data_IF_601027098160
#
_entry.id   IF_601027098160
#
_cell.length_a   1.000
_cell.length_b   1.000
_cell.length_c   1.000
_cell.angle_alpha   90.00
_cell.angle_beta   90.00
_cell.angle_gamma   90.00
#
_symmetry.space_group_name_H-M   'P 1'
#
loop_
_entity.id
_entity.type
_entity.pdbx_description
1 polymer ?
#
# COMPACT_ATOMS: atom_id res chain seq x y z
N UNK A 1 -18.95 19.42 -13.81
CA UNK A 1 -19.45 18.75 -13.00
C UNK A 1 -18.88 18.70 -11.88
N UNK A 2 -18.92 19.26 -10.89
CA UNK A 2 -18.38 19.89 -9.77
C UNK A 2 -18.37 18.99 -8.46
N UNK A 3 -17.52 17.70 -8.76
CA UNK A 3 -17.66 16.52 -7.81
C UNK A 3 -17.13 16.31 -6.53
N UNK A 4 -18.36 17.33 -5.64
CA UNK A 4 -17.59 17.53 -3.59
C UNK A 4 -17.27 15.99 -3.70
N UNK A 5 -16.73 16.17 -2.40
CA UNK A 5 -16.30 15.04 -2.01
C UNK A 5 -16.21 15.35 -0.36
N UNK A 6 -17.46 14.33 -0.02
CA UNK A 6 -18.24 14.76 1.15
C UNK A 6 -17.73 14.24 2.81
N UNK A 7 -16.61 13.33 2.42
CA UNK A 7 -16.45 12.38 3.52
C UNK A 7 -15.01 11.81 2.91
N UNK A 8 -13.84 11.40 3.93
CA UNK A 8 -12.47 10.83 4.00
C UNK A 8 -13.20 9.48 3.52
N UNK A 9 -14.27 9.30 3.56
CA UNK A 9 -14.63 7.63 3.36
C UNK A 9 -15.12 7.86 1.66
N UNK A 10 -15.72 8.73 1.24
CA UNK A 10 -15.93 9.06 -0.13
C UNK A 10 -14.66 9.04 -1.11
N UNK A 11 -13.74 9.48 -0.84
CA UNK A 11 -12.24 9.88 -0.85
C UNK A 11 -11.85 8.45 -1.03
N UNK A 12 -11.92 7.54 0.03
CA UNK A 12 -10.95 6.20 -0.03
C UNK A 12 -11.28 5.94 -0.86
N UNK A 13 -12.95 5.50 -0.92
CA UNK A 13 -13.55 4.28 -1.95
C UNK A 13 -12.94 4.75 -3.60
N UNK A 14 -12.95 6.20 -3.91
CA UNK A 14 -12.08 6.81 -5.07
C UNK A 14 -10.70 6.21 -5.80
N UNK A 15 -10.22 6.35 -4.73
CA UNK A 15 -8.36 6.19 -4.66
C UNK A 15 -8.12 4.86 -5.35
N UNK A 16 -6.96 4.64 -6.26
CA UNK A 16 -6.11 3.26 -6.22
C UNK A 16 -5.88 2.79 -5.08
N UNK A 17 -6.02 0.86 -4.54
CA UNK A 17 -5.53 0.57 -3.51
C UNK A 17 -4.18 0.69 -3.24
N UNK A 18 -2.95 1.51 -3.88
CA UNK A 18 -2.08 1.75 -3.58
C UNK A 18 -1.58 3.28 -2.65
N UNK A 19 -2.74 4.07 -2.61
CA UNK A 19 -2.73 5.65 -2.83
C UNK A 19 -3.16 5.43 -1.11
N UNK A 20 -4.72 4.23 -1.01
CA UNK A 20 -5.13 4.47 0.27
C UNK A 20 -4.65 4.29 1.11
N UNK A 21 -3.32 3.17 1.03
CA UNK A 21 -2.48 2.78 2.89
C UNK A 21 -1.73 4.53 2.84
N UNK A 22 -1.35 4.58 2.00
CA UNK A 22 -0.32 5.96 1.93
C UNK A 22 -0.82 7.41 3.01
N UNK A 23 -2.14 7.66 2.46
CA UNK A 23 -3.31 8.14 2.72
C UNK A 23 -3.92 8.52 4.03
N UNK A 24 -4.30 7.10 4.65
CA UNK A 24 -4.49 6.44 5.90
C UNK A 24 -3.44 7.06 6.92
N UNK A 25 -1.93 6.52 6.87
CA UNK A 25 -1.07 6.65 7.23
C UNK A 25 -0.47 8.64 7.40
N UNK A 26 -1.11 9.35 6.18
CA UNK A 26 -0.52 10.71 6.07
C UNK A 26 -1.70 11.35 7.26
N UNK A 27 -2.84 10.67 7.30
CA UNK A 27 -3.98 11.62 7.67
C UNK A 27 -3.99 11.14 9.34
N UNK A 28 -3.02 10.39 9.55
CA UNK A 28 -2.82 9.95 11.02
C UNK A 28 -1.83 10.99 11.06
N UNK A 29 -0.71 11.01 10.85
CA UNK A 29 0.59 11.87 10.95
C UNK A 29 0.46 12.99 10.94
N UNK A 30 -0.50 13.62 9.73
CA UNK A 30 -0.17 15.06 9.63
C UNK A 30 -0.28 15.89 10.69
N UNK A 31 -1.81 15.75 11.41
CA UNK A 31 -2.20 16.43 12.57
C UNK A 31 -1.14 16.38 13.45
N UNK A 32 -0.54 15.48 13.57
CA UNK A 32 0.47 15.04 14.79
C UNK A 32 1.80 15.63 14.17
N UNK A 33 2.02 15.95 13.60
CA UNK A 33 3.13 16.62 13.03
C UNK A 33 3.74 17.84 13.54
N UNK A 34 5.08 18.43 13.46
CA UNK A 34 5.53 20.17 13.14
C UNK A 34 5.35 20.43 12.02
N UNK A 35 5.81 19.53 11.43
CA UNK A 35 6.53 19.38 9.44
C UNK A 35 6.37 18.22 9.24
N UNK A 36 5.77 18.36 7.97
CA UNK A 36 5.36 17.33 6.95
C UNK A 36 6.56 17.56 5.57
N UNK A 37 7.24 16.02 5.22
CA UNK A 37 7.88 16.65 3.94
C UNK A 37 7.73 15.55 3.29
N UNK A 38 7.33 15.89 2.32
CA UNK A 38 6.51 14.62 1.08
C UNK A 38 7.23 14.55 -0.24
N UNK A 39 7.82 14.21 0.02
CA UNK A 39 8.96 14.24 -1.75
C UNK A 39 7.68 13.06 -2.30
N UNK A 40 7.76 13.24 -4.13
CA UNK A 40 6.77 13.04 -4.60
C UNK A 40 7.44 11.55 -5.17
N UNK A 41 6.51 10.40 -4.80
CA UNK A 41 6.47 8.79 -5.30
C UNK A 41 7.71 8.46 -4.67
N UNK A 42 8.43 9.39 -3.52
CA UNK A 42 9.68 8.49 -3.13
C UNK A 42 9.49 8.60 -1.80
N UNK A 43 9.02 9.55 -0.67
CA UNK A 43 9.36 9.39 0.78
C UNK A 43 8.32 10.35 1.50
N UNK A 44 7.89 10.48 2.68
CA UNK A 44 7.00 10.93 3.16
C UNK A 44 7.37 11.35 4.75
N UNK A 45 8.00 12.04 5.27
CA UNK A 45 9.24 12.39 6.06
C UNK A 45 7.87 13.28 7.24
N UNK A 46 7.80 12.60 8.27
CA UNK A 46 7.07 13.54 9.71
C UNK A 46 7.82 13.88 10.18
N UNK A 47 7.86 15.09 10.99
CA UNK A 47 9.09 15.22 12.03
C UNK A 47 8.01 15.44 13.24
N UNK A 48 8.28 15.05 14.23
CA UNK A 48 7.57 15.21 15.19
C UNK A 48 8.14 16.36 16.11
N UNK A 49 6.94 17.08 17.08
CA UNK A 49 7.01 18.02 17.77
C UNK A 49 7.43 17.63 18.76
N UNK A 50 9.11 18.32 19.12
CA UNK A 50 9.04 18.01 20.64
C UNK A 50 8.72 19.52 21.66
N UNK A 51 8.30 19.09 22.70
CA UNK A 51 7.79 19.04 23.93
C UNK A 51 8.46 21.13 24.49
N UNK A 52 9.69 21.38 23.95
CA UNK A 52 10.28 22.40 23.79
C UNK A 52 9.65 23.47 22.86
N UNK A 53 9.19 22.94 21.80
CA UNK A 53 8.53 23.65 20.74
C UNK A 53 10.01 23.91 19.39
N UNK A 54 10.91 24.01 20.09
CA UNK A 54 11.90 24.16 19.18
C UNK A 54 13.04 23.50 18.54
N UNK A 55 13.29 22.48 18.64
CA UNK A 55 13.83 21.50 18.11
C UNK A 55 13.27 20.02 17.29
N UNK A 56 13.19 19.84 16.53
CA UNK A 56 12.66 19.17 14.95
C UNK A 56 13.48 17.64 15.27
N UNK A 57 12.64 16.62 16.06
CA UNK A 57 13.09 15.08 16.26
C UNK A 57 13.57 14.61 14.87
N UNK A 58 14.43 13.22 14.84
CA UNK A 58 14.33 12.52 14.18
C UNK A 58 12.93 12.33 13.45
N UNK A 59 12.89 12.74 11.73
CA UNK A 59 11.64 12.32 11.20
C UNK A 59 11.19 11.14 11.29
N UNK A 60 9.91 10.29 11.17
CA UNK A 60 9.48 9.14 10.84
C UNK A 60 9.47 9.52 9.00
N UNK A 61 10.37 8.25 8.62
CA UNK A 61 9.88 8.03 7.06
C UNK A 61 9.09 6.79 6.89
N UNK A 62 8.04 7.12 5.59
CA UNK A 62 7.20 5.89 5.37
C UNK A 62 7.41 6.57 3.29
N UNK A 63 6.92 5.32 2.98
CA UNK A 63 6.68 5.51 1.08
C UNK A 63 5.45 4.51 1.21
N UNK A 64 4.63 5.52 0.44
CA UNK A 64 3.00 4.46 -0.01
C UNK A 64 2.31 4.24 1.10
N UNK A 65 2.45 4.52 2.55
CA UNK A 65 2.27 3.61 3.61
C UNK A 65 2.88 2.55 4.28
N UNK A 66 3.84 2.39 3.85
CA UNK A 66 4.96 1.14 4.42
C UNK A 66 5.63 1.84 5.21
N UNK A 67 6.09 1.94 6.70
CA UNK A 67 6.94 2.31 7.27
C UNK A 67 8.62 2.53 7.36
N UNK A 68 9.47 3.09 7.27
CA UNK A 68 10.54 3.11 7.33
C UNK A 68 11.25 2.28 8.51
N UNK A 69 10.99 1.32 9.50
CA UNK A 69 10.78 0.89 10.53
C UNK A 69 11.12 -0.68 9.70
N UNK A 70 10.49 -0.74 8.75
CA UNK A 70 10.62 -1.56 7.88
C UNK A 70 12.43 -1.70 7.24
N UNK A 71 12.96 -2.30 7.32
CA UNK A 71 14.96 -2.25 6.31
C UNK A 71 14.38 -2.34 5.10
N UNK A 72 14.76 -1.46 4.20
CA UNK A 72 14.47 -1.38 2.92
C UNK A 72 14.99 -2.55 2.14
N UNK A 73 16.20 -3.98 2.26
CA UNK A 73 16.34 -5.00 2.29
C UNK A 73 15.48 -5.99 2.50
N UNK A 74 15.19 -5.62 3.67
CA UNK A 74 13.57 -6.95 4.07
C UNK A 74 12.63 -6.52 3.28
N UNK A 75 12.41 -5.45 2.61
CA UNK A 75 11.16 -5.20 1.97
C UNK A 75 11.10 -5.50 0.34
N UNK A 76 12.60 -5.54 -0.18
CA UNK A 76 12.80 -5.98 -1.01
C UNK A 76 12.86 -7.24 -1.40
N UNK A 77 12.96 -8.58 -0.16
CA UNK A 77 13.29 -9.67 -0.13
C UNK A 77 11.83 -10.33 0.04
N UNK A 78 10.62 -9.39 0.56
CA UNK A 78 9.62 -9.39 1.41
C UNK A 78 8.67 -9.45 -0.12
N UNK A 79 9.21 -8.52 -1.36
CA UNK A 79 8.51 -8.36 -2.76
C UNK A 79 8.63 -9.12 -3.21
N UNK A 80 9.91 -9.97 -3.25
CA UNK A 80 10.17 -11.46 -4.07
C UNK A 80 9.39 -12.71 -3.42
N UNK A 81 8.30 -13.28 -4.19
CA UNK A 81 7.79 -14.61 -3.78
C UNK A 81 8.52 -15.89 -3.82
N UNK A 82 9.62 -15.73 -4.59
CA UNK A 82 10.79 -16.98 -4.63
C UNK A 82 11.12 -17.18 -3.54
N UNK A 83 11.72 -15.68 -2.98
CA UNK A 83 12.98 -15.69 -2.26
C UNK A 83 12.62 -15.52 -0.59
N UNK A 84 11.07 -15.18 -0.90
CA UNK A 84 10.57 -15.31 0.78
C UNK A 84 9.89 -17.00 0.97
N UNK A 85 9.62 -17.33 -0.03
CA UNK A 85 9.38 -18.80 -0.23
C UNK A 85 10.55 -20.02 0.33
N UNK A 86 11.55 -19.93 -0.74
CA UNK A 86 12.54 -20.50 -0.40
C UNK A 86 13.00 -20.53 1.13
N UNK A 87 13.21 -19.46 1.62
CA UNK A 87 13.45 -19.17 3.18
C UNK A 87 12.71 -19.66 4.11
N UNK A 88 11.24 -19.48 3.88
CA UNK A 88 9.79 -20.08 4.59
C UNK A 88 10.17 -21.72 4.76
N UNK A 89 10.72 -22.10 3.55
CA UNK A 89 10.59 -23.67 3.45
C UNK A 89 11.66 -24.54 4.41
N UNK A 90 13.69 -23.25 3.99
CA UNK A 90 14.20 -23.81 4.71
C UNK A 90 14.43 -24.04 6.45
N UNK A 91 13.25 -23.20 6.94
CA UNK A 91 12.74 -23.29 8.31
C UNK A 91 11.50 -24.27 8.93
N UNK A 92 11.11 -24.99 7.88
CA UNK A 92 10.40 -25.56 8.00
C UNK A 92 8.63 -24.94 7.70
N UNK A 93 8.77 -23.65 7.17
CA UNK A 93 7.07 -23.08 7.18
C UNK A 93 6.72 -23.65 6.06
N UNK A 94 5.27 -24.19 5.91
CA UNK A 94 4.64 -24.86 4.89
C UNK A 94 4.22 -23.62 3.78
N UNK A 95 4.79 -23.89 2.61
CA UNK A 95 4.01 -22.93 1.56
C UNK A 95 3.30 -23.65 0.59
N UNK A 96 2.53 -22.94 -0.39
CA UNK A 96 1.79 -23.89 -1.40
C UNK A 96 2.84 -24.23 -2.48
N UNK A 97 3.10 -25.91 -2.90
CA UNK A 97 3.37 -25.47 -4.06
C UNK A 97 3.52 -24.80 -5.16
N UNK A 98 4.81 -24.54 -5.72
CA UNK A 98 4.88 -23.30 -7.01
C UNK A 98 5.83 -23.48 -7.67
N UNK A 99 5.91 -23.09 -9.00
CA UNK A 99 6.81 -23.20 -9.85
C UNK A 99 6.96 -21.76 -10.64
N UNK A 100 8.09 -20.65 -11.20
CA UNK A 100 8.11 -19.90 -11.92
C UNK A 100 8.39 -19.98 -13.38
N UNK A 101 7.62 -19.06 -14.11
CA UNK A 101 7.59 -19.33 -15.25
C UNK A 101 7.33 -18.01 -16.24
N UNK A 102 8.36 -17.53 -17.40
CA UNK A 102 8.65 -16.29 -18.02
C UNK A 102 7.66 -16.41 -19.46
N UNK A 103 7.72 -15.45 -20.06
CA UNK A 103 7.05 -15.23 -21.34
C UNK A 103 7.74 -16.29 -22.16
N UNK A 104 9.10 -16.53 -21.55
CA UNK A 104 10.11 -17.82 -22.80
C UNK A 104 9.41 -18.86 -22.99
N UNK A 105 8.92 -19.25 -21.50
CA UNK A 105 8.75 -20.71 -21.03
C UNK A 105 7.63 -21.80 -22.41
N UNK A 106 8.30 -22.15 -23.23
CA UNK A 106 7.34 -22.34 -24.27
C UNK A 106 6.39 -23.52 -23.68
N UNK A 107 5.09 -23.37 -23.09
CA UNK A 107 4.17 -23.87 -22.60
C UNK A 107 4.58 -24.92 -21.20
N UNK A 108 5.33 -24.19 -20.75
CA UNK A 108 5.70 -25.29 -19.65
C UNK A 108 4.99 -24.61 -18.13
N UNK A 109 4.39 -23.76 -18.33
CA UNK A 109 3.34 -23.81 -17.24
C UNK A 109 2.21 -24.06 -17.64
N UNK A 110 1.87 -24.78 -18.95
CA UNK A 110 0.75 -25.54 -19.12
C UNK A 110 0.83 -26.86 -18.39
N UNK A 111 2.07 -27.50 -18.43
CA UNK A 111 2.18 -28.74 -18.39
C UNK A 111 2.73 -29.10 -16.81
N UNK A 112 3.23 -27.82 -16.28
CA UNK A 112 3.34 -27.67 -14.48
C UNK A 112 1.61 -27.16 -14.08
N UNK A 113 0.90 -26.71 -14.93
CA UNK A 113 -0.22 -26.82 -14.01
C UNK A 113 -1.57 -28.03 -14.44
N UNK A 114 -0.98 -28.81 -15.24
CA UNK A 114 -1.81 -30.17 -14.85
C UNK A 114 -0.81 -31.34 -14.23
N UNK A 115 0.51 -31.33 -13.83
CA UNK A 115 0.84 -31.77 -13.05
C UNK A 115 0.31 -31.30 -11.68
N UNK A 116 0.47 -30.43 -11.45
CA UNK A 116 -0.32 -30.13 -9.67
C UNK A 116 -1.77 -30.10 -9.66
N UNK A 117 -2.46 -30.14 -10.95
CA UNK A 117 -3.66 -29.87 -10.73
C UNK A 117 -5.01 -28.68 -10.83
N UNK A 118 -5.71 -28.77 -12.02
CA UNK A 118 -6.51 -27.17 -11.24
C UNK A 118 -7.82 -27.56 -10.30
N UNK A 119 -8.15 -26.25 -9.58
CA UNK A 119 -7.88 -24.73 -9.78
C UNK A 119 -6.36 -24.31 -9.50
N UNK A 120 -5.80 -23.61 -9.90
CA UNK A 120 -4.45 -23.05 -9.89
C UNK A 120 -4.77 -21.48 -9.76
N UNK A 121 -3.33 -20.81 -9.06
CA UNK A 121 -3.12 -19.42 -8.98
C UNK A 121 -2.18 -18.88 -10.05
N UNK A 122 -2.42 -17.69 -10.63
CA UNK A 122 -1.25 -16.76 -11.35
C UNK A 122 -0.99 -15.81 -10.58
N UNK A 123 0.25 -15.63 -9.76
CA UNK A 123 0.73 -14.52 -9.42
C UNK A 123 2.11 -13.72 -9.80
N UNK A 124 2.13 -12.92 -10.44
CA UNK A 124 3.79 -12.03 -10.94
C UNK A 124 4.40 -12.51 -9.32
N UNK A 125 6.04 -12.70 -10.02
CA UNK A 125 7.16 -13.53 -8.66
C UNK A 125 7.37 -12.06 -8.22
N UNK A 126 8.02 -10.92 -8.80
CA UNK A 126 8.14 -9.43 -8.42
C UNK A 126 6.52 -8.94 -7.79
N UNK A 127 6.37 -8.83 -6.79
CA UNK A 127 5.36 -7.72 -5.69
C UNK A 127 5.63 -6.70 -6.24
N UNK A 128 4.73 -5.83 -7.65
CA UNK A 128 4.80 -4.31 -7.88
C UNK A 128 3.82 -4.02 -7.23
N UNK A 129 3.67 -2.74 -7.17
CA UNK A 129 1.78 -2.44 -6.66
C UNK A 129 1.35 -1.97 -7.32
N UNK A 130 1.62 -2.23 -8.92
CA UNK A 130 0.36 -2.32 -10.29
C UNK A 130 -0.07 -3.47 -10.47
N UNK A 131 0.42 -4.64 -9.76
CA UNK A 131 -0.92 -5.66 -9.93
C UNK A 131 -0.90 -6.68 -8.86
N UNK A 132 -1.30 -6.20 -7.77
CA UNK A 132 -1.07 -6.84 -6.58
C UNK A 132 -2.33 -8.25 -6.46
N UNK A 133 -2.96 -7.89 -7.94
CA UNK A 133 -3.95 -9.19 -8.40
C UNK A 133 -3.36 -10.16 -9.15
N UNK A 134 -3.44 -11.15 -7.53
CA UNK A 134 -3.12 -12.71 -8.59
C UNK A 134 -4.23 -12.86 -8.88
N UNK A 135 -4.49 -13.83 -9.83
CA UNK A 135 -5.60 -14.62 -10.91
C UNK A 135 -5.73 -15.74 -10.06
N UNK A 136 -7.06 -16.10 -9.26
CA UNK A 136 -8.07 -16.98 -8.85
C UNK A 136 -9.21 -17.67 -10.20
N UNK A 137 -9.41 -19.15 -9.11
CA UNK A 137 -9.86 -19.71 -9.88
C UNK A 137 -9.50 -20.33 -11.33
N UNK A 138 -8.61 -19.94 -11.83
CA UNK A 138 -8.40 -20.57 -13.05
C UNK A 138 -8.54 -22.27 -13.23
N UNK A 139 -9.22 -22.91 -14.11
CA UNK A 139 -9.47 -23.93 -13.76
C UNK A 139 -9.55 -24.28 -14.92
N UNK A 140 -8.39 -24.24 -16.34
CA UNK A 140 -8.46 -24.82 -17.25
C UNK A 140 -7.61 -24.72 -18.30
N UNK A 141 -6.71 -25.42 -19.17
CA UNK A 141 -5.69 -24.83 -19.98
C UNK A 141 -5.71 -23.71 -20.88
N UNK A 142 -6.58 -23.01 -21.21
CA UNK A 142 -7.35 -22.61 -22.35
C UNK A 142 -7.19 -21.52 -21.80
N UNK A 143 -8.05 -21.17 -20.61
CA UNK A 143 -7.87 -20.04 -19.67
C UNK A 143 -6.56 -19.32 -18.62
N UNK A 144 -5.88 -20.45 -18.67
CA UNK A 144 -4.36 -20.59 -18.16
C UNK A 144 -3.78 -19.63 -19.32
N UNK A 145 -3.82 -19.92 -19.96
CA UNK A 145 -3.09 -19.65 -21.60
C UNK A 145 -3.26 -18.28 -21.68
N UNK A 146 -4.41 -18.02 -21.80
CA UNK A 146 -5.09 -16.79 -22.31
C UNK A 146 -4.61 -15.51 -20.73
N UNK A 147 -4.99 -16.02 -20.07
CA UNK A 147 -4.76 -15.65 -18.32
C UNK A 147 -3.14 -15.23 -18.54
N UNK A 148 -2.96 -15.66 -18.61
CA UNK A 148 -0.68 -15.68 -18.45
C UNK A 148 -0.37 -14.59 -19.60
N UNK A 149 -0.79 -14.88 -21.04
CA UNK A 149 -0.67 -13.92 -22.02
C UNK A 149 -1.27 -12.42 -21.68
N UNK A 150 -2.83 -12.19 -20.97
CA UNK A 150 -3.28 -11.00 -20.72
C UNK A 150 -2.45 -10.17 -20.02
N UNK A 151 -1.85 -10.64 -18.67
CA UNK A 151 -1.15 -10.58 -17.53
C UNK A 151 0.04 -9.76 -17.87
N UNK A 152 0.48 -9.98 -18.82
CA UNK A 152 1.89 -9.03 -19.58
C UNK A 152 1.51 -8.09 -20.17
N UNK A 153 0.09 -7.57 -20.12
CA UNK A 153 -0.53 -6.16 -21.05
C UNK A 153 -0.51 -5.36 -20.05
N UNK A 154 -0.03 -4.41 -20.30
CA UNK A 154 0.16 -2.72 -19.69
C UNK A 154 -1.17 -2.24 -20.14
N UNK A 155 -1.72 -2.04 -18.76
CA UNK A 155 -3.06 -0.80 -19.48
C UNK A 155 -2.91 0.40 -19.06
N UNK A 156 -3.03 1.27 -20.19
CA UNK A 156 -3.00 2.23 -20.36
C UNK A 156 -3.94 3.66 -19.76
N UNK A 157 -4.05 3.10 -18.48
CA UNK A 157 -4.26 4.11 -17.29
C UNK A 157 -3.38 5.04 -16.84
N UNK A 158 -3.87 6.35 -16.73
CA UNK A 158 -2.43 7.31 -16.18
C UNK A 158 -2.02 7.05 -14.71
N UNK A 159 -3.32 6.07 -14.07
CA UNK A 159 -2.81 5.44 -12.82
C UNK A 159 -1.89 4.28 -12.59
N UNK A 160 -1.45 3.52 -14.18
CA UNK A 160 -0.24 2.91 -13.87
C UNK A 160 1.25 3.47 -13.80
N UNK A 161 1.14 4.78 -13.59
CA UNK A 161 2.57 5.35 -13.72
C UNK A 161 2.55 5.22 -11.75
N UNK A 162 1.83 5.60 -10.98
CA UNK A 162 1.42 6.11 -9.80
C UNK A 162 1.45 4.55 -9.33
N UNK A 163 1.87 3.59 -9.98
CA UNK A 163 1.45 2.31 -9.82
C UNK A 163 2.71 1.86 -9.09
N UNK A 164 3.89 2.16 -9.59
CA UNK A 164 5.37 1.36 -9.79
C UNK A 164 5.54 1.64 -8.10
N UNK A 165 6.33 0.69 -7.36
CA UNK A 165 6.90 1.29 -6.33
C UNK A 165 7.99 2.08 -6.33
N UNK A 166 8.26 2.43 -5.54
CA UNK A 166 9.17 3.62 -5.28
C UNK A 166 11.09 2.59 -5.04
N UNK A 167 9.86 1.32 -4.37
CA UNK A 167 11.60 0.64 -3.90
C UNK A 167 11.58 -0.36 -4.73
N UNK A 168 10.95 -0.70 -5.58
CA UNK A 168 10.59 -1.72 -6.98
C UNK A 168 12.01 -1.36 -7.77
N UNK A 169 13.31 -2.09 -7.54
CA UNK A 169 14.69 -1.66 -7.84
C UNK A 169 14.58 -2.21 -9.41
N UNK A 170 13.53 -2.94 -9.74
CA UNK A 170 13.46 -4.05 -10.93
C UNK A 170 12.61 -3.07 -11.86
N UNK A 171 12.08 -1.75 -12.19
CA UNK A 171 11.61 -1.14 -12.87
C UNK A 171 12.49 -0.64 -14.22
N UNK A 172 14.23 -0.90 -14.40
CA UNK A 172 14.73 -1.05 -15.60
C UNK A 172 14.08 -1.53 -16.44
N UNK A 173 13.03 -1.82 -16.89
CA UNK A 173 12.76 -2.76 -18.11
C UNK A 173 11.98 -2.01 -18.80
N UNK A 174 12.21 -1.94 -20.13
CA UNK A 174 11.58 -1.04 -21.52
C UNK A 174 10.45 -1.75 -21.62
N UNK A 175 9.62 -0.87 -21.61
CA UNK A 175 8.23 -1.80 -22.43
C UNK A 175 8.40 -1.84 -23.39
N UNK A 176 7.97 -2.80 -23.73
CA UNK A 176 7.92 -3.48 -25.77
C UNK A 176 6.14 -3.14 -25.97
N UNK A 177 6.63 -2.20 -27.33
CA UNK A 177 5.58 -2.01 -27.70
C UNK A 177 5.39 -2.19 -29.36
N UNK A 178 4.16 -2.90 -29.75
CA UNK A 178 3.22 -3.77 -30.86
C UNK A 178 2.98 -3.37 -31.59
N UNK A 179 2.75 -3.37 -32.83
CA UNK A 179 2.41 -3.42 -33.92
C UNK A 179 1.15 -2.23 -33.69
N UNK A 180 0.49 -2.54 -32.48
CA UNK A 180 -0.88 -2.07 -32.28
C UNK A 180 -1.21 -1.19 -31.70
N UNK A 181 0.38 -0.52 -31.20
CA UNK A 181 0.47 0.48 -29.98
C UNK A 181 0.13 0.01 -28.49
N UNK A 182 0.09 -1.12 -28.36
CA UNK A 182 0.12 -1.86 -27.11
C UNK A 182 1.29 -2.26 -26.22
N UNK A 183 1.51 -1.43 -24.68
CA UNK A 183 2.61 -1.66 -24.45
C UNK A 183 2.25 -3.46 -23.50
N UNK A 184 3.34 -3.84 -23.40
CA UNK A 184 3.53 -5.15 -22.78
C UNK A 184 4.93 -5.24 -21.61
N UNK A 185 4.66 -5.81 -21.08
CA UNK A 185 6.22 -6.57 -20.00
C UNK A 185 6.56 -7.44 -20.76
N UNK A 186 8.43 -7.11 -20.78
CA UNK A 186 9.20 -7.79 -21.48
C UNK A 186 8.87 -9.57 -21.18
N UNK A 187 9.13 -10.03 -22.24
CA UNK A 187 9.13 -11.52 -22.03
C UNK A 187 10.03 -12.47 -20.71
N UNK A 188 11.29 -11.73 -20.32
CA UNK A 188 12.02 -11.91 -19.06
C UNK A 188 10.78 -11.85 -17.87
N UNK A 189 10.19 -11.25 -17.64
CA UNK A 189 9.07 -11.07 -16.82
C UNK A 189 8.45 -12.12 -16.26
N UNK A 190 8.97 -12.77 -14.87
CA UNK A 190 8.32 -13.84 -14.47
C UNK A 190 6.77 -13.79 -13.55
N UNK A 191 5.98 -14.76 -13.45
CA UNK A 191 5.22 -15.25 -13.54
C UNK A 191 4.85 -16.51 -12.17
N UNK A 192 4.61 -16.69 -11.24
CA UNK A 192 4.47 -18.45 -10.53
C UNK A 192 2.92 -18.45 -10.40
N UNK A 193 3.12 -19.88 -10.68
CA UNK A 193 1.83 -20.52 -10.42
C UNK A 193 1.97 -21.41 -9.03
N UNK A 194 0.90 -21.38 -9.13
CA UNK A 194 0.40 -22.75 -7.36
C UNK A 194 -0.57 -23.13 -7.74
N UNK A 195 -0.85 -24.24 -6.69
CA UNK A 195 -2.27 -25.03 -6.61
C UNK A 195 -3.02 -23.97 -5.87
N UNK A 196 -3.95 -23.64 -5.89
CA UNK A 196 -4.99 -23.01 -5.39
C UNK A 196 -5.39 -24.08 -4.35
N UNK A 197 -5.41 -23.52 -3.25
CA UNK A 197 -5.97 -24.69 -1.88
C UNK A 197 -7.37 -24.06 -1.30
N UNK A 198 -7.93 -25.59 -0.52
CA UNK A 198 -9.10 -25.06 -0.08
C UNK A 198 -9.05 -24.80 1.33
N UNK A 199 -9.49 -23.87 1.65
CA UNK A 199 -9.99 -23.39 3.26
C UNK A 199 -10.15 -22.08 3.53
N UNK A 200 -9.97 -21.76 4.39
CA UNK A 200 -10.63 -19.94 4.99
C UNK A 200 -9.38 -19.38 5.00
N UNK A 201 -9.48 -18.05 5.12
CA UNK A 201 -8.12 -16.94 5.02
C UNK A 201 -8.21 -17.34 6.16
N UNK A 202 -6.73 -16.81 6.56
CA UNK A 202 -6.10 -16.38 7.99
C UNK A 202 -4.88 -15.05 7.46
N UNK A 203 -5.51 -14.44 7.92
CA UNK A 203 -4.56 -13.04 7.85
C UNK A 203 -4.06 -12.52 9.33
N UNK A 204 -2.97 -12.66 9.05
CA UNK A 204 -1.88 -11.87 10.87
C UNK A 204 -1.30 -11.13 10.16
N UNK A 205 -1.34 -9.47 10.98
CA UNK A 205 -0.52 -8.42 10.93
C UNK A 205 0.47 -8.61 12.46
N UNK A 206 1.98 -8.88 12.12
CA UNK A 206 2.38 -8.64 12.94
C UNK A 206 3.19 -7.37 12.85
N UNK A 207 3.71 -6.64 14.29
CA UNK A 207 4.16 -5.60 14.50
C UNK A 207 5.41 -6.05 15.42
N UNK A 208 6.75 -5.47 15.15
CA UNK A 208 7.22 -5.76 16.00
C UNK A 208 7.84 -7.16 16.43
N UNK A 209 7.68 -7.60 15.47
CA UNK A 209 7.40 -9.66 15.26
C UNK A 209 6.29 -10.45 16.27
N UNK A 210 5.62 -9.54 16.89
CA UNK A 210 4.54 -10.05 17.66
C UNK A 210 2.89 -9.73 16.89
N UNK A 211 2.19 -10.58 17.56
CA UNK A 211 0.65 -10.73 16.93
C UNK A 211 -0.28 -9.55 17.15
N UNK A 212 -0.10 -8.61 15.83
CA UNK A 212 -1.18 -7.43 16.59
C UNK A 212 -2.21 -7.34 16.27
N UNK A 213 -3.05 -8.03 15.28
CA UNK A 213 -4.32 -8.41 15.06
C UNK A 213 -4.52 -9.75 13.63
N UNK A 214 -5.51 -10.90 14.43
CA UNK A 214 -5.85 -11.43 13.40
C UNK A 214 -7.25 -11.39 12.57
N UNK A 215 -7.35 -11.81 11.61
CA UNK A 215 -8.33 -11.84 10.98
C UNK A 215 -8.69 -12.71 9.70
N UNK A 216 -10.23 -13.79 9.69
CA UNK A 216 -10.22 -14.33 9.08
C UNK A 216 -11.26 -14.33 7.60
N UNK A 217 -11.25 -14.96 6.66
CA UNK A 217 -12.58 -15.06 6.19
C UNK A 217 -13.41 -16.19 6.05
N UNK A 218 -14.64 -16.29 6.33
CA UNK A 218 -15.67 -17.22 6.01
C UNK A 218 -15.93 -17.64 4.95
N UNK A 219 -16.09 -18.98 4.54
CA UNK A 219 -16.08 -19.43 3.09
C UNK A 219 -17.30 -18.61 2.55
N UNK A 220 -18.54 -17.88 3.13
CA UNK A 220 -19.23 -17.40 2.29
C UNK A 220 -19.56 -16.07 2.38
N UNK A 221 -18.26 -15.35 3.07
CA UNK A 221 -18.42 -13.91 3.76
C UNK A 221 -16.86 -13.46 2.31
N UNK A 222 -17.31 -12.12 2.29
CA UNK A 222 -16.13 -11.85 1.61
C UNK A 222 -15.67 -10.32 2.52
N UNK A 223 -16.29 -10.51 3.81
CA UNK A 223 -15.47 -9.60 4.83
C UNK A 223 -14.66 -10.26 5.54
N UNK A 224 -13.85 -9.64 5.97
CA UNK A 224 -12.94 -10.12 6.80
C UNK A 224 -13.30 -10.05 7.86
N UNK A 225 -13.08 -10.77 8.98
CA UNK A 225 -13.78 -10.67 10.66
C UNK A 225 -13.06 -10.95 11.57
N UNK A 226 -12.86 -10.49 12.78
CA UNK A 226 -11.83 -10.84 14.00
C UNK A 226 -11.36 -12.06 13.91
N UNK A 227 -10.47 -12.48 14.45
CA UNK A 227 -10.48 -14.21 14.76
C UNK A 227 -10.02 -14.01 16.26
N UNK A 228 -11.33 -14.12 16.96
CA UNK A 228 -10.87 -13.64 18.44
C UNK A 228 -10.65 -15.47 18.88
N UNK A 229 -10.76 -16.58 18.34
CA UNK A 229 -10.81 -17.72 18.73
C UNK A 229 -9.47 -18.39 18.17
N UNK A 230 -8.50 -17.52 17.56
CA UNK A 230 -7.54 -18.31 16.80
C UNK A 230 -6.22 -18.91 18.09
N UNK A 231 -6.09 -19.91 17.47
CA UNK A 231 -5.23 -21.15 17.85
C UNK A 231 -4.09 -20.70 18.04
N UNK A 232 -3.62 -20.99 19.48
CA UNK A 232 -1.99 -20.13 19.45
C UNK A 232 -0.67 -20.61 18.74
N UNK A 233 -1.05 -21.90 17.93
CA UNK A 233 -0.42 -21.94 17.15
C UNK A 233 -0.04 -21.57 16.03
N UNK A 234 -0.88 -20.55 15.57
CA UNK A 234 -0.94 -20.01 14.38
C UNK A 234 -0.31 -18.59 14.67
N UNK A 235 -0.45 -18.06 16.31
CA UNK A 235 0.45 -16.52 16.73
C UNK A 235 1.95 -17.56 16.45
N UNK A 236 2.45 -18.66 17.07
CA UNK A 236 3.42 -19.04 16.88
C UNK A 236 3.80 -19.38 15.86
N UNK A 237 2.97 -19.20 14.65
CA UNK A 237 3.47 -19.42 13.32
C UNK A 237 4.07 -18.38 12.68
N UNK A 238 2.38 -17.31 13.29
CA UNK A 238 3.14 -15.82 12.82
C UNK A 238 4.68 -15.24 14.03
N UNK A 239 5.00 -15.33 14.15
CA UNK A 239 5.91 -14.78 15.41
C UNK A 239 7.07 -15.50 14.23
N UNK A 240 7.37 -17.02 14.31
CA UNK A 240 8.04 -17.81 13.65
C UNK A 240 8.74 -17.09 12.06
N UNK A 241 7.26 -16.93 11.33
CA UNK A 241 7.78 -16.33 10.18
C UNK A 241 8.46 -14.90 10.21
N UNK A 242 7.46 -14.25 10.87
CA UNK A 242 7.95 -12.69 11.27
C UNK A 242 9.50 -12.53 11.66
N UNK A 243 10.51 -14.12 12.56
CA UNK A 243 11.49 -13.63 12.87
C UNK A 243 12.30 -14.43 11.59
N UNK A 244 11.91 -15.11 10.59
CA UNK A 244 12.51 -15.16 9.58
C UNK A 244 12.34 -14.26 8.40
N UNK A 245 11.94 -13.35 7.93
CA UNK A 245 11.85 -11.82 7.82
C UNK A 245 12.25 -10.61 8.13
N UNK A 246 13.30 -10.83 9.24
CA UNK A 246 14.06 -10.22 9.46
C UNK A 246 14.25 -8.76 9.20
N UNK A 247 14.00 -8.20 9.69
CA UNK A 247 14.17 -6.07 9.48
C UNK A 247 12.65 -5.66 8.89
N UNK A 248 11.91 -6.63 9.18
CA UNK A 248 10.28 -6.45 8.89
C UNK A 248 9.90 -6.41 10.44
N UNK A 249 9.67 -5.00 10.43
CA UNK A 249 9.06 -3.79 11.89
C UNK A 249 7.21 -4.66 11.39
N UNK A 250 6.73 -4.37 10.06
CA UNK A 250 5.47 -4.82 10.77
C UNK A 250 5.31 -5.26 9.15
N UNK A 251 4.63 -6.58 9.06
CA UNK A 251 4.55 -7.62 8.03
C UNK A 251 2.75 -8.04 7.63
N UNK A 252 2.10 -8.20 6.98
CA UNK A 252 0.92 -8.83 6.65
C UNK A 252 1.34 -10.73 6.30
N UNK A 253 1.21 -11.32 7.27
CA UNK A 253 1.12 -12.56 7.04
C UNK A 253 -0.55 -13.27 6.18
N UNK A 254 -0.90 -13.67 4.83
CA UNK A 254 -1.93 -14.24 4.85
C UNK A 254 -1.54 -15.73 4.49
N UNK A 255 -2.46 -17.25 4.98
CA UNK A 255 -2.31 -18.25 5.13
C UNK A 255 -3.89 -18.40 4.33
N UNK A 256 -3.46 -19.75 4.23
CA UNK A 256 -5.32 -21.06 3.90
C UNK A 256 -4.69 -21.92 5.04
N UNK A 257 -6.10 -21.59 5.83
CA UNK A 257 -5.96 -22.53 7.08
C UNK A 257 -7.24 -23.82 6.80
N UNK A 258 -7.29 -25.08 7.52
CA UNK A 258 -8.72 -25.62 7.34
C UNK A 258 -9.93 -24.68 8.51
N UNK A 259 -9.01 -24.89 9.59
CA UNK A 259 -9.77 -23.90 10.97
C UNK A 259 -8.67 -23.33 11.77
N UNK A 260 -9.11 -21.59 11.89
CA UNK A 260 -8.50 -20.71 12.77
C UNK A 260 -8.60 -21.07 14.25
N UNK A 261 -8.77 -21.93 14.75
CA UNK A 261 -9.42 -22.13 15.87
C UNK A 261 -8.90 -23.15 16.54
N UNK A 262 -8.25 -24.41 15.31
CA UNK A 262 -7.55 -25.70 15.32
C UNK A 262 -6.04 -25.56 15.80
N UNK A 263 -5.74 -26.65 15.72
CA UNK A 263 -4.05 -26.18 16.25
C UNK A 263 -3.42 -26.49 14.09
N UNK A 264 -2.37 -25.84 14.54
CA UNK A 264 -1.60 -25.79 13.19
C UNK A 264 -0.68 -26.85 12.95
N UNK A 265 -1.14 -27.72 12.14
CA UNK A 265 -0.64 -29.04 11.21
C UNK A 265 0.27 -28.65 10.20
N UNK A 266 0.75 -29.94 10.04
CA UNK A 266 1.43 -30.26 8.87
C UNK A 266 0.71 -30.91 7.86
N UNK A 267 0.37 -30.06 7.21
CA UNK A 267 -0.79 -30.46 5.96
C UNK A 267 -2.18 -29.51 6.05
N UNK A 268 -2.20 -28.40 7.34
CA UNK A 268 -4.35 -28.23 7.35
C UNK A 268 -3.71 -26.60 7.47
N UNK A 269 -2.35 -26.06 6.93
CA UNK A 269 -2.34 -24.36 7.05
C UNK A 269 -1.49 -24.24 5.98
N UNK A 270 -1.17 -23.38 4.68
CA UNK A 270 0.13 -23.06 4.13
C UNK A 270 -0.12 -21.24 3.88
N UNK A 271 1.33 -20.94 3.96
CA UNK A 271 1.63 -19.76 4.20
C UNK A 271 1.12 -19.44 2.05
N UNK A 272 0.26 -18.71 2.17
CA UNK A 272 -0.06 -18.02 0.81
C UNK A 272 0.25 -16.41 -0.20
N UNK A 273 1.04 -15.62 1.25
CA UNK A 273 1.36 -14.32 0.45
C UNK A 273 2.07 -14.04 2.00
N UNK A 274 3.13 -13.00 1.99
CA UNK A 274 3.44 -11.75 2.53
C UNK A 274 4.00 -10.72 1.98
N UNK A 275 3.48 -9.31 2.94
CA UNK A 275 3.75 -8.19 2.09
C UNK A 275 3.94 -6.92 3.58
N UNK A 276 4.62 -6.21 2.76
CA UNK A 276 4.90 -4.65 3.97
C UNK A 276 3.59 -3.77 4.09
N UNK A 277 2.72 -4.33 3.45
CA UNK A 277 1.41 -3.32 3.33
C UNK A 277 0.31 -4.25 3.85
N UNK A 278 0.09 -3.80 5.02
CA UNK A 278 -0.92 -4.55 5.72
C UNK A 278 -2.51 -4.05 5.17
N UNK A 279 -2.43 -3.22 4.46
CA UNK A 279 -3.78 -3.14 3.89
C UNK A 279 -5.27 -2.79 4.91
N UNK A 280 -4.80 -1.81 5.58
CA UNK A 280 -5.64 -1.67 6.56
C UNK A 280 -6.76 -0.91 5.92
N UNK A 281 -6.52 0.07 5.14
CA UNK A 281 -7.71 0.45 4.32
C UNK A 281 -9.09 -0.76 3.47
N UNK A 282 -8.25 -2.12 3.64
CA UNK A 282 -9.61 -3.00 3.67
C UNK A 282 -10.50 -3.34 5.07
N UNK A 283 -10.21 -3.10 5.69
CA UNK A 283 -10.63 -3.16 7.25
C UNK A 283 -11.04 -1.84 8.13
N UNK A 284 -11.27 -0.76 7.33
CA UNK A 284 -11.18 0.76 7.79
C UNK A 284 -12.86 0.94 8.53
N UNK A 285 -14.07 0.55 7.19
CA UNK A 285 -15.14 0.23 7.98
C UNK A 285 -15.63 -0.62 8.17
N UNK A 286 -15.33 -2.07 8.53
CA UNK A 286 -15.63 -3.23 9.12
C UNK A 286 -15.17 -3.31 10.38
N UNK A 287 -13.78 -2.57 10.25
CA UNK A 287 -13.38 -3.03 11.97
C UNK A 287 -12.44 -1.98 12.03
N UNK A 288 -12.78 -0.51 12.80
CA UNK A 288 -12.64 1.10 12.85
C UNK A 288 -11.77 0.78 13.76
N UNK A 289 -12.33 0.44 14.99
CA UNK A 289 -11.35 0.48 16.12
C UNK A 289 -10.00 -0.26 15.72
N UNK A 290 -9.96 -1.34 15.35
CA UNK A 290 -8.59 -2.63 15.02
C UNK A 290 -7.51 -1.77 14.35
N UNK A 291 -8.80 -0.79 13.20
CA UNK A 291 -7.97 -0.48 12.23
C UNK A 291 -7.06 0.53 12.74
N UNK A 292 -8.08 1.49 13.32
CA UNK A 292 -7.26 2.67 14.12
C UNK A 292 -5.53 2.47 14.73
N UNK A 293 -5.85 1.38 15.79
CA UNK A 293 -5.12 0.94 16.86
C UNK A 293 -3.54 0.01 16.06
N UNK A 294 -3.59 -0.01 14.67
CA UNK A 294 -3.34 -0.59 13.80
C UNK A 294 -2.42 0.60 12.81
N UNK A 295 -2.84 1.38 12.37
CA UNK A 295 -2.57 2.74 11.85
C UNK A 295 -1.89 3.41 13.21
N UNK A 296 -2.40 3.47 14.34
CA UNK A 296 -1.69 3.92 15.48
C UNK A 296 -0.30 3.72 15.76
N UNK A 297 0.01 2.14 15.69
CA UNK A 297 1.03 1.43 15.84
C UNK A 297 2.11 1.86 14.42
N UNK A 298 1.16 1.62 13.39
CA UNK A 298 2.45 1.70 11.78
C UNK A 298 3.26 3.25 12.03
N UNK A 299 2.14 4.28 12.80
CA UNK A 299 2.16 5.79 12.39
C UNK A 299 3.38 6.20 13.55
N UNK A 300 3.09 4.85 14.48
CA UNK A 300 3.87 5.72 15.67
C UNK A 300 3.39 6.52 16.54
N UNK A 301 2.43 7.33 16.16
CA UNK A 301 1.31 8.13 17.32
C UNK A 301 -0.11 8.15 17.05
N UNK A 302 -0.73 8.31 18.47
CA UNK A 302 -2.21 8.44 18.61
C UNK A 302 -2.73 10.15 17.93
N UNK A 303 -3.33 10.29 17.03
CA UNK A 303 -3.84 11.48 16.36
C UNK A 303 -4.58 12.42 17.75
N UNK A 304 -3.92 13.59 17.99
CA UNK A 304 -4.80 14.00 19.18
C UNK A 304 -5.83 15.04 18.87
N UNK A 305 -6.23 14.72 17.38
CA UNK A 305 -7.21 15.59 16.92
C UNK A 305 -8.33 14.60 16.03
N UNK A 306 -9.62 14.83 15.85
CA UNK A 306 -10.41 14.06 15.30
C UNK A 306 -10.02 14.68 13.32
N UNK A 307 -10.27 13.41 12.49
CA UNK A 307 -10.24 13.80 11.44
C UNK A 307 -11.04 15.14 10.59
N UNK A 308 -12.46 14.99 11.43
CA UNK A 308 -13.55 15.72 10.97
C UNK A 308 -12.87 17.76 11.74
N UNK A 309 -11.90 17.30 12.70
CA UNK A 309 -11.61 18.34 13.25
C UNK A 309 -11.36 19.81 12.49
N UNK A 310 -11.36 20.80 12.37
CA UNK A 310 -11.05 21.95 11.53
C UNK A 310 -8.99 21.77 11.32
N UNK A 311 -8.38 21.44 10.70
CA UNK A 311 -7.04 21.85 10.51
C UNK A 311 -6.67 23.06 9.26
N UNK A 312 -5.72 23.87 10.24
CA UNK A 312 -4.90 24.67 8.83
C UNK A 312 -3.64 24.52 9.00
N UNK A 313 -3.25 24.56 7.67
CA UNK A 313 -2.15 24.10 7.34
C UNK A 313 -1.75 25.21 6.29
N UNK A 314 -0.13 25.48 6.38
CA UNK A 314 0.75 26.06 5.73
C UNK A 314 1.48 25.17 4.85
N UNK A 315 1.81 25.14 3.40
CA UNK A 315 2.07 24.33 2.54
C UNK A 315 2.82 25.08 1.36
N UNK A 316 4.12 24.63 1.14
CA UNK A 316 4.85 25.08 0.02
C UNK A 316 5.20 23.92 -1.10
N UNK A 317 4.58 24.01 -2.49
CA UNK A 317 5.42 23.15 -3.32
C UNK A 317 6.05 23.63 -4.24
N UNK A 318 6.93 22.98 -4.73
CA UNK A 318 8.39 23.20 -5.15
C UNK A 318 8.00 22.49 -6.40
N UNK A 319 9.96 22.89 -7.32
CA UNK A 319 9.41 22.20 -8.97
C UNK A 319 8.49 22.27 -9.57
N UNK A 320 7.77 23.47 -9.98
CA UNK A 320 6.78 23.54 -10.46
C UNK A 320 7.11 24.39 -11.76
N UNK A 321 6.95 24.32 -12.92
CA UNK A 321 6.50 24.62 -14.04
C UNK A 321 5.96 25.48 -14.76
N UNK A 322 4.50 25.66 -14.68
CA UNK A 322 3.07 26.50 -14.66
C UNK A 322 2.33 26.37 -13.51
N UNK A 323 2.94 27.39 -12.93
CA UNK A 323 2.22 28.17 -11.91
C UNK A 323 0.92 28.14 -11.70
N UNK A 324 0.32 28.99 -13.07
CA UNK A 324 -0.85 28.97 -13.11
C UNK A 324 -2.17 28.34 -13.46
N UNK A 325 -1.49 27.30 -13.77
CA UNK A 325 -2.39 25.87 -14.07
C UNK A 325 -2.34 25.28 -12.76
N UNK A 326 -1.40 25.15 -12.11
CA UNK A 326 -0.73 24.60 -10.38
C UNK A 326 -2.09 25.35 -9.60
N UNK A 327 -2.34 26.62 -9.69
CA UNK A 327 -3.12 27.41 -8.89
C UNK A 327 -5.32 26.96 -9.44
N UNK A 328 -5.10 26.78 -10.44
CA UNK A 328 -6.23 26.62 -10.79
C UNK A 328 -6.92 24.84 -10.60
N UNK A 329 -5.81 24.40 -10.39
CA UNK A 329 -5.72 23.03 -10.17
C UNK A 329 -5.90 22.75 -8.11
N UNK A 330 -5.12 23.28 -7.95
CA UNK A 330 -5.09 23.45 -6.06
C UNK A 330 -6.89 24.09 -5.77
N UNK A 331 -7.44 25.23 -6.50
CA UNK A 331 -8.68 25.84 -6.22
C UNK A 331 -9.44 24.97 -6.32
N UNK A 332 -9.50 24.06 -7.67
CA UNK A 332 -10.38 23.32 -7.86
C UNK A 332 -10.64 22.16 -6.91
N UNK A 333 -9.19 21.11 -6.96
CA UNK A 333 -9.26 20.45 -5.54
C UNK A 333 -9.44 20.73 -4.40
N UNK A 334 -8.93 21.86 -3.68
CA UNK A 334 -9.43 22.56 -2.35
C UNK A 334 -10.89 22.56 -2.60
N UNK A 335 -11.43 23.08 -3.11
CA UNK A 335 -13.24 23.02 -3.65
C UNK A 335 -13.77 22.38 -3.33
N UNK A 336 -13.26 21.12 -4.03
CA UNK A 336 -13.66 19.48 -4.11
C UNK A 336 -13.84 18.75 -2.67
N UNK A 337 -12.98 19.23 -1.68
CA UNK A 337 -12.63 18.73 -0.70
C UNK A 337 -12.96 19.94 0.23
N UNK A 338 -13.95 20.81 0.02
CA UNK A 338 -14.67 21.83 0.92
C UNK A 338 -13.95 22.48 2.17
N UNK A 339 -12.48 22.59 1.16
CA UNK A 339 -11.50 23.32 1.99
C UNK A 339 -11.64 24.72 1.48
N UNK A 340 -11.15 25.94 2.54
CA UNK A 340 -11.07 27.06 2.47
C UNK A 340 -9.29 26.89 1.71
N UNK A 341 -8.81 28.14 0.77
CA UNK A 341 -7.53 28.18 0.19
C UNK A 341 -7.38 29.31 -0.15
N UNK A 342 -6.25 30.09 0.57
CA UNK A 342 -5.45 31.26 0.53
C UNK A 342 -4.40 30.78 -0.32
N UNK A 343 -3.66 31.42 -1.92
CA UNK A 343 -3.01 31.33 -2.38
C UNK A 343 -1.78 32.55 -1.74
N UNK A 344 -0.78 32.37 -1.38
CA UNK A 344 -0.02 34.01 -0.64
C UNK A 344 1.54 34.30 -1.71
N UNK A 345 1.78 33.06 -2.58
CA UNK A 345 3.06 33.11 -3.20
C UNK A 345 3.01 31.97 -4.33
N UNK A 346 2.94 33.17 -5.51
CA UNK A 346 3.06 31.98 -7.23
C UNK A 346 4.25 32.79 -7.80
N UNK A 347 5.31 32.16 -7.56
CA UNK A 347 6.76 32.60 -7.63
C UNK A 347 6.82 31.04 -9.00
N UNK A 348 6.92 31.94 -10.28
CA UNK A 348 7.09 30.88 -11.47
C UNK A 348 8.80 31.31 -11.82
N UNK A 349 9.66 31.56 -11.38
CA UNK A 349 11.23 31.86 -11.53
C UNK A 349 11.78 30.54 -10.58
N UNK A 350 11.41 30.50 -9.89
CA UNK A 350 11.85 29.85 -8.28
C UNK A 350 10.86 28.09 -8.49
N UNK A 351 9.66 28.60 -9.48
CA UNK A 351 8.51 26.89 -9.39
C UNK A 351 8.39 27.26 -7.99
N UNK A 352 7.62 28.03 -7.46
CA UNK A 352 7.35 27.46 -6.00
C UNK A 352 5.85 28.34 -5.68
N UNK A 353 5.00 27.38 -5.12
CA UNK A 353 3.52 28.03 -4.78
C UNK A 353 3.47 27.87 -3.08
N UNK A 354 3.88 28.77 -2.40
CA UNK A 354 3.02 28.75 -1.25
C UNK A 354 1.25 28.93 -0.88
N UNK A 355 0.77 28.44 0.05
CA UNK A 355 -1.06 28.48 0.08
C UNK A 355 -1.02 28.11 1.61
N UNK A 356 -2.18 28.87 2.28
CA UNK A 356 -2.80 28.12 3.51
C UNK A 356 -3.88 27.58 3.25
N UNK A 357 -4.21 26.62 3.48
CA UNK A 357 -5.87 25.67 3.59
C UNK A 357 -6.23 25.47 4.95
N UNK A 358 -7.91 25.80 5.14
CA UNK A 358 -8.34 25.26 6.45
C UNK A 358 -9.81 24.54 5.70
N UNK A 359 -9.36 23.67 6.76
CA UNK A 359 -11.18 23.00 6.66
C UNK A 359 -10.61 21.27 7.64
N UNK A 360 -11.51 20.34 7.01
CA UNK A 360 -11.18 19.12 7.95
C UNK A 360 -10.14 18.28 8.03
N UNK A 361 -9.31 17.64 8.96
CA UNK A 361 -8.16 17.21 8.85
C UNK A 361 -8.24 16.44 8.06
N UNK A 362 -9.00 15.68 7.34
CA UNK A 362 -8.81 14.69 6.17
C UNK A 362 -8.93 15.13 4.95
N UNK A 363 -9.31 16.30 4.97
CA UNK A 363 -9.61 17.36 3.98
C UNK A 363 -7.86 17.20 3.42
N UNK A 364 -7.28 18.18 4.49
CA UNK A 364 -5.60 18.97 4.33
C UNK A 364 -4.71 17.89 4.09
N UNK A 365 -5.33 16.36 4.75
CA UNK A 365 -4.45 15.21 4.49
C UNK A 365 -4.47 15.06 3.14
N UNK A 366 -5.38 15.11 2.52
CA UNK A 366 -6.07 15.17 0.89
C UNK A 366 -5.65 15.42 0.00
N UNK A 367 -5.23 16.33 0.26
CA UNK A 367 -4.89 17.70 -0.67
C UNK A 367 -3.73 17.73 -1.43
N UNK A 368 -2.62 17.43 0.41
CA UNK A 368 -1.40 17.63 0.22
C UNK A 368 -0.88 16.11 -0.15
N UNK A 369 -1.49 14.75 -0.06
CA UNK A 369 -1.20 13.50 -0.02
C UNK A 369 -1.52 13.40 -1.66
N UNK A 370 -2.60 13.99 -2.44
CA UNK A 370 -2.87 14.25 -4.08
C UNK A 370 -1.94 14.90 -4.63
N UNK A 371 -1.27 15.90 -4.42
CA UNK A 371 -0.03 16.48 -4.65
C UNK A 371 0.95 16.08 -4.84
N UNK A 372 1.63 15.49 -3.72
CA UNK A 372 2.86 14.94 -3.37
C UNK A 372 2.91 13.56 -4.24
N UNK A 373 1.24 12.42 -4.67
CA UNK A 373 1.28 11.66 -5.33
C UNK A 373 1.17 11.86 -6.86
N UNK A 374 0.91 13.28 -6.73
CA UNK A 374 0.26 13.72 -8.67
C UNK A 374 -1.29 12.90 -9.08
N UNK A 375 -2.10 12.81 -8.06
CA UNK A 375 -3.74 12.31 -8.07
C UNK A 375 -4.46 12.91 -8.59
N UNK A 376 -4.71 12.97 -10.06
CA UNK A 376 -5.35 13.86 -10.89
C UNK A 376 -5.67 15.26 -11.38
N UNK A 377 -4.04 15.24 -10.90
CA UNK A 377 -3.56 16.50 -11.40
C UNK A 377 -2.38 16.56 -12.49
N UNK A 378 -1.91 17.38 -12.93
CA UNK A 378 -1.23 17.05 -14.53
C UNK A 378 0.44 18.17 -13.94
N UNK A 379 0.33 18.99 -13.13
CA UNK A 379 1.59 19.58 -12.69
C UNK A 379 1.53 19.30 -11.57
N UNK A 380 2.81 17.84 -11.77
CA UNK A 380 3.10 17.51 -10.30
C UNK A 380 4.53 18.26 -9.72
N UNK A 381 4.56 18.85 -8.25
CA UNK A 381 5.73 19.31 -7.41
C UNK A 381 6.65 18.35 -7.58
N UNK A 382 7.76 18.51 -7.58
CA UNK A 382 8.68 17.87 -6.88
C UNK A 382 9.00 17.62 -5.50
N UNK A 383 8.81 18.55 -4.80
CA UNK A 383 8.26 18.13 -3.35
C UNK A 383 6.63 19.35 -2.84
N UNK A 384 6.48 18.81 -1.38
CA UNK A 384 5.54 19.43 -0.52
C UNK A 384 6.03 19.23 0.86
N UNK A 385 5.73 20.28 1.58
CA UNK A 385 6.60 20.95 2.55
C UNK A 385 5.45 21.13 3.11
N UNK A 386 4.39 20.83 4.53
CA UNK A 386 3.63 21.37 5.32
C UNK A 386 3.94 21.72 7.00
N UNK A 387 3.39 22.76 6.99
CA UNK A 387 3.44 22.80 8.70
C UNK A 387 1.61 22.85 8.97
N UNK A 388 1.34 22.52 10.46
CA UNK A 388 0.10 22.56 10.83
C UNK A 388 -0.04 24.24 11.97
N UNK A 389 -0.23 24.80 11.10
CA UNK A 389 -0.82 25.85 12.81
C UNK A 389 -1.81 25.55 13.54
N UNK A 390 -1.38 25.84 14.48
CA UNK A 390 -2.23 25.41 15.88
C UNK A 390 -2.95 26.49 16.38
N UNK A 391 -3.74 27.27 16.41
CA UNK A 391 -3.68 28.33 16.97
C UNK A 391 -3.68 27.97 18.66
N UNK A 392 -2.44 28.91 19.04
CA UNK A 392 -1.64 28.46 20.72
C UNK A 392 -3.13 28.01 21.46
N UNK A 393 -3.25 27.49 22.25
CA UNK A 393 -3.72 27.22 23.41
C UNK A 393 -3.51 28.61 24.34
N UNK A 394 -5.08 29.71 23.74
CA UNK A 394 -4.57 30.19 25.27
C UNK A 394 -4.60 29.84 26.32
N UNK A 395 -3.50 30.33 27.28
CA UNK A 395 -2.77 29.85 28.80
C UNK A 395 -3.75 30.66 29.07
#
# INVERSE_FOLDING_TARGET
>A
MDVRIDSFRALLDSLPSIAKEGLLIHAQRLPASARTMLLPRQLAYYYDRHADGESVGKPAGFVCGVSGRNLLPAVNFCQDIRAWRARLERHGIKVVKAASFSGRSQRDHLRYAKKIGYPVVLKPVIRNTLYEEFITDISNENELEFLFRKSRELKKNKASDLTASPYAMTRLSEDHVDEHGRRFLPLSVRYLLEKQLAGRHLRLIMAEGQLAAAFHKPLQDKAWQPADNLHESYRALGEKVAKVMQGMAFLRIDLVVEDPASEAKEGNHAVISLSEHLKCYKLYDEHPAVTQRLLELVAGCSPDISLETPLQIEAVLAGISRGERLERELRRTAQALGMELAIEELDQVTGRVRFHASGPAWAGSALTWAYANGLGIEEIPTSVDVKVIRSGRGG
#
